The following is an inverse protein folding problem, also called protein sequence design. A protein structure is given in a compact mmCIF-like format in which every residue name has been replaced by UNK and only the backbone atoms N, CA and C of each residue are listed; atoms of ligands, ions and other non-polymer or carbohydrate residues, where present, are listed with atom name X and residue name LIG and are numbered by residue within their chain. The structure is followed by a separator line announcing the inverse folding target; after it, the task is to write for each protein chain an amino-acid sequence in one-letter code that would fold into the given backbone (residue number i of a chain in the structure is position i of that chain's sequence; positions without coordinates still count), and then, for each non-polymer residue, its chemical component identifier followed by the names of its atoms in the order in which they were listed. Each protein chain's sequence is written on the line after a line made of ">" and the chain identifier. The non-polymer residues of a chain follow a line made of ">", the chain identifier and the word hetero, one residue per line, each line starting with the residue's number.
data_IF_932987906647
#
_entry.id   IF_932987906647
#
_cell.length_a   1.000
_cell.length_b   1.000
_cell.length_c   1.000
_cell.angle_alpha   90.00
_cell.angle_beta   90.00
_cell.angle_gamma   90.00
#
_symmetry.space_group_name_H-M   'P 1'
#
loop_
_entity.id
_entity.type
_entity.pdbx_description
1 polymer ?
#
# COMPACT_ATOMS: atom_id res chain seq x y z
N UNK A 1 9.35 -78.28 -41.62
CA UNK A 1 10.34 -77.56 -40.50
C UNK A 1 9.43 -76.07 -40.16
N UNK A 2 8.79 -76.13 -38.88
CA UNK A 2 8.32 -74.69 -38.47
C UNK A 2 9.02 -73.84 -37.63
N UNK A 3 8.87 -72.77 -38.04
CA UNK A 3 9.14 -71.83 -37.14
C UNK A 3 8.60 -70.90 -35.99
N UNK A 4 9.44 -71.35 -35.25
CA UNK A 4 8.65 -70.64 -34.01
C UNK A 4 9.03 -69.26 -33.43
N UNK A 5 7.96 -68.50 -33.48
CA UNK A 5 7.61 -67.05 -32.99
C UNK A 5 7.54 -67.42 -31.77
N UNK A 6 8.71 -66.59 -30.96
CA UNK A 6 8.71 -65.99 -29.73
C UNK A 6 8.06 -64.94 -29.72
N UNK A 7 6.56 -64.70 -28.92
CA UNK A 7 5.85 -63.46 -28.47
C UNK A 7 7.27 -62.95 -27.28
N UNK A 8 7.67 -61.58 -27.02
CA UNK A 8 8.05 -61.09 -26.54
C UNK A 8 6.90 -60.07 -25.44
N UNK A 9 6.21 -60.45 -24.35
CA UNK A 9 5.41 -59.11 -23.54
C UNK A 9 6.19 -58.39 -22.95
N UNK A 10 6.40 -57.37 -23.65
CA UNK A 10 7.21 -56.35 -22.99
C UNK A 10 5.93 -55.54 -22.32
N UNK A 11 6.24 -55.92 -20.72
CA UNK A 11 5.27 -54.84 -19.76
C UNK A 11 5.19 -53.18 -19.63
N UNK A 12 4.35 -52.99 -20.40
CA UNK A 12 4.71 -51.01 -20.07
C UNK A 12 4.06 -50.80 -18.54
N UNK A 13 4.70 -50.77 -18.19
CA UNK A 13 4.08 -49.87 -16.11
C UNK A 13 4.08 -48.72 -16.64
N UNK A 14 2.92 -47.94 -16.68
CA UNK A 14 2.35 -46.82 -16.64
C UNK A 14 2.60 -45.98 -15.46
N UNK A 15 3.48 -45.99 -14.74
CA UNK A 15 3.83 -44.71 -13.34
C UNK A 15 2.71 -43.48 -13.37
N UNK A 16 1.48 -43.79 -13.30
CA UNK A 16 0.50 -42.55 -12.95
C UNK A 16 1.82 -41.87 -11.74
N UNK A 17 2.03 -40.60 -11.98
CA UNK A 17 2.55 -39.74 -11.04
C UNK A 17 1.34 -38.64 -10.55
N UNK A 18 0.66 -39.03 -9.34
CA UNK A 18 -0.18 -38.57 -8.91
C UNK A 18 0.09 -37.34 -8.65
N UNK A 19 0.03 -36.30 -9.50
CA UNK A 19 -0.26 -34.29 -9.35
C UNK A 19 -0.84 -34.46 -8.33
N UNK A 20 -0.37 -34.67 -6.76
CA UNK A 20 -1.47 -33.93 -5.89
C UNK A 20 -1.52 -32.70 -6.12
N UNK A 21 -2.90 -31.78 -6.16
CA UNK A 21 -2.97 -30.48 -6.06
C UNK A 21 -2.05 -29.83 -5.37
N UNK A 22 -1.20 -28.95 -5.45
CA UNK A 22 -0.66 -27.93 -4.55
C UNK A 22 -2.12 -27.27 -4.02
N UNK A 23 -2.37 -27.43 -2.61
CA UNK A 23 -3.65 -26.88 -1.80
C UNK A 23 -2.12 -25.45 -2.04
N UNK A 24 -2.82 -24.25 -2.62
CA UNK A 24 -2.30 -22.81 -2.30
C UNK A 24 -2.63 -22.81 -0.50
N UNK A 25 -1.36 -23.28 0.26
CA UNK A 25 -1.87 -22.83 1.87
C UNK A 25 -1.85 -21.54 2.28
N UNK A 26 -2.74 -21.01 2.78
CA UNK A 26 -2.54 -19.79 3.69
C UNK A 26 -1.04 -19.34 3.90
N UNK A 27 -0.56 -18.27 3.56
CA UNK A 27 0.73 -17.76 4.41
C UNK A 27 0.90 -17.87 5.31
N UNK A 28 0.83 -18.68 6.56
CA UNK A 28 0.98 -18.95 7.92
C UNK A 28 2.11 -18.37 8.27
N UNK A 29 1.64 -17.69 9.79
CA UNK A 29 3.21 -17.77 10.24
C UNK A 29 3.95 -18.43 10.49
N UNK A 30 3.54 -19.63 10.79
CA UNK A 30 4.55 -21.17 10.82
C UNK A 30 5.25 -20.95 9.52
N UNK A 31 4.51 -21.23 8.48
CA UNK A 31 4.99 -20.82 7.21
C UNK A 31 6.06 -19.73 6.94
N UNK A 32 5.95 -18.95 7.15
CA UNK A 32 6.51 -17.52 7.41
C UNK A 32 8.48 -18.08 7.70
N UNK A 33 7.84 -18.20 9.37
CA UNK A 33 8.99 -18.44 10.06
C UNK A 33 9.99 -20.02 9.10
N UNK A 34 9.39 -20.93 8.57
CA UNK A 34 9.87 -21.78 8.01
C UNK A 34 10.73 -21.95 6.92
N UNK A 35 10.06 -20.82 5.93
CA UNK A 35 10.52 -20.48 4.70
C UNK A 35 12.21 -19.34 5.11
N UNK A 36 11.89 -18.83 5.84
CA UNK A 36 13.06 -18.13 6.74
C UNK A 36 13.34 -16.54 6.67
N UNK A 37 11.99 -15.73 5.79
CA UNK A 37 12.16 -14.61 5.27
C UNK A 37 9.98 -13.96 5.04
N UNK A 38 9.88 -12.99 5.51
CA UNK A 38 9.15 -11.64 5.53
C UNK A 38 8.68 -11.69 4.07
N UNK A 39 7.58 -11.52 3.12
CA UNK A 39 7.91 -10.77 2.05
C UNK A 39 6.80 -9.86 2.23
N UNK A 40 7.10 -8.46 1.99
CA UNK A 40 6.07 -7.49 2.24
C UNK A 40 6.04 -6.34 1.10
N UNK A 41 4.81 -6.01 0.51
CA UNK A 41 4.59 -4.95 -0.71
C UNK A 41 5.06 -3.82 -0.03
N UNK A 42 5.83 -2.47 -0.54
CA UNK A 42 5.61 -1.44 -0.07
C UNK A 42 5.90 -0.16 -0.99
N UNK A 43 5.18 0.84 -0.99
CA UNK A 43 5.74 2.05 -1.84
C UNK A 43 6.98 2.49 -1.52
N UNK A 44 8.06 2.66 -2.26
CA UNK A 44 9.19 3.59 -2.27
C UNK A 44 8.99 4.86 -3.16
N UNK A 45 8.00 5.32 -3.22
CA UNK A 45 7.76 6.70 -4.21
C UNK A 45 6.89 7.95 -3.32
N UNK A 46 6.69 7.18 -2.29
CA UNK A 46 5.74 8.34 -1.31
C UNK A 46 6.18 8.80 -0.17
N UNK A 47 7.28 9.57 0.40
CA UNK A 47 7.50 9.64 1.53
C UNK A 47 6.71 10.98 1.83
N UNK A 48 6.60 10.71 3.65
CA UNK A 48 7.80 10.03 4.23
C UNK A 48 7.37 8.78 4.98
N UNK A 49 6.86 7.86 4.36
CA UNK A 49 5.68 6.84 4.46
C UNK A 49 6.95 5.90 4.29
N UNK A 50 7.31 5.68 2.67
CA UNK A 50 8.40 4.50 1.98
C UNK A 50 8.92 5.79 1.06
N UNK A 51 10.18 5.60 1.18
CA UNK A 51 11.22 6.14 -0.14
C UNK A 51 12.58 5.62 -0.19
N UNK A 52 13.27 5.78 -0.99
CA UNK A 52 15.10 5.23 -1.15
C UNK A 52 15.75 6.46 -0.87
N UNK A 53 16.43 5.92 0.36
CA UNK A 53 17.57 6.74 0.82
C UNK A 53 18.79 6.77 -0.35
N UNK A 54 19.32 7.86 0.33
CA UNK A 54 20.61 8.01 -0.45
C UNK A 54 21.66 6.65 -1.35
N UNK A 55 21.87 5.64 -0.64
CA UNK A 55 22.02 4.82 -0.82
C UNK A 55 21.43 3.27 -1.86
N UNK A 56 20.10 4.32 -2.10
CA UNK A 56 19.03 3.36 -2.76
C UNK A 56 17.98 1.93 -2.08
N UNK A 57 18.10 2.41 -0.92
CA UNK A 57 17.87 1.48 0.08
C UNK A 57 16.44 1.99 0.49
N UNK A 58 15.52 0.99 0.53
CA UNK A 58 13.80 1.77 1.22
C UNK A 58 14.13 1.67 2.30
N UNK A 59 13.65 2.78 2.75
CA UNK A 59 12.99 3.51 4.09
C UNK A 59 12.24 4.10 4.36
N UNK A 60 11.50 4.92 5.68
CA UNK A 60 10.42 5.70 5.75
C UNK A 60 10.05 4.71 6.74
N UNK A 61 8.51 5.67 7.03
CA UNK A 61 7.75 5.08 8.30
C UNK A 61 7.24 3.43 8.05
N UNK A 62 6.30 3.70 7.06
CA UNK A 62 6.03 1.63 6.13
C UNK A 62 6.99 1.11 6.60
N UNK A 63 8.21 1.27 5.51
CA UNK A 63 9.70 0.21 5.49
C UNK A 63 9.97 -0.47 7.16
N UNK A 64 9.43 0.67 8.09
CA UNK A 64 9.98 0.53 9.67
C UNK A 64 9.54 -0.20 10.17
N UNK A 65 7.90 0.27 9.73
CA UNK A 65 7.27 -0.61 10.64
C UNK A 65 7.16 -2.45 10.20
N UNK A 66 7.40 -2.62 8.53
CA UNK A 66 7.61 -3.71 8.31
C UNK A 66 9.03 -4.64 9.01
N UNK A 67 9.99 -3.99 9.29
CA UNK A 67 11.13 -4.29 9.60
C UNK A 67 11.02 -4.69 10.73
N UNK A 68 10.65 -4.29 11.41
CA UNK A 68 10.17 -4.82 13.03
C UNK A 68 8.99 -5.73 12.64
N UNK A 69 8.11 -6.19 12.21
CA UNK A 69 7.52 -6.93 11.76
C UNK A 69 8.35 -7.98 11.88
N UNK A 70 9.23 -8.11 11.15
CA UNK A 70 10.15 -8.75 10.74
C UNK A 70 10.86 -9.52 11.42
N UNK A 71 11.98 -8.44 12.54
CA UNK A 71 12.17 -8.53 13.45
C UNK A 71 11.26 -9.55 14.73
N UNK A 72 10.43 -9.26 15.09
CA UNK A 72 9.23 -9.94 15.95
C UNK A 72 8.87 -10.89 15.41
N UNK A 73 8.81 -11.60 14.03
CA UNK A 73 9.19 -12.63 13.75
C UNK A 73 10.24 -14.06 13.17
N UNK A 74 11.33 -13.08 14.15
CA UNK A 74 12.40 -13.89 14.04
C UNK A 74 12.93 -14.19 12.41
N UNK A 75 12.78 -13.03 11.80
CA UNK A 75 13.07 -13.92 10.03
C UNK A 75 12.99 -12.04 9.40
N UNK A 76 14.35 -11.65 8.16
CA UNK A 76 14.13 -11.35 7.45
C UNK A 76 13.38 -10.30 6.77
N UNK A 77 12.91 -9.28 6.37
CA UNK A 77 11.82 -8.81 5.53
C UNK A 77 12.73 -8.56 3.99
N UNK A 78 12.00 -9.08 3.53
CA UNK A 78 12.06 -9.34 1.73
C UNK A 78 11.30 -7.51 0.68
N UNK A 79 11.79 -7.11 0.81
CA UNK A 79 10.38 -6.03 -0.15
C UNK A 79 10.47 -5.74 -1.09
N UNK A 80 9.25 -5.87 -1.58
CA UNK A 80 8.70 -5.85 -3.36
C UNK A 80 7.99 -4.30 -3.29
N UNK A 81 8.63 -3.58 -4.06
CA UNK A 81 8.05 -2.44 -4.45
C UNK A 81 6.89 -2.40 -5.10
N UNK A 82 5.69 -1.53 -4.72
CA UNK A 82 4.80 -1.52 -5.86
C UNK A 82 3.95 -0.61 -6.01
N UNK A 83 3.26 -0.37 -6.88
CA UNK A 83 2.25 1.33 -6.44
C UNK A 83 1.16 0.89 -6.13
N UNK A 84 0.43 1.82 -5.73
CA UNK A 84 -0.76 2.09 -5.07
C UNK A 84 -2.12 0.67 -5.91
N UNK A 85 -2.09 0.97 -7.09
CA UNK A 85 -3.06 -0.24 -7.51
C UNK A 85 -2.57 -1.60 -7.64
N UNK A 86 -0.96 -2.02 -7.32
CA UNK A 86 -0.37 -2.73 -7.39
C UNK A 86 -0.67 -3.68 -5.93
N UNK A 87 -0.99 -2.98 -4.84
CA UNK A 87 -1.30 -3.71 -3.68
C UNK A 87 -2.10 -4.32 -3.93
N UNK A 88 -3.78 -4.88 -3.60
CA UNK A 88 -4.42 -5.81 -3.90
C UNK A 88 -4.19 -6.60 -4.69
N UNK A 89 -3.33 -6.78 -6.00
CA UNK A 89 -3.31 -7.91 -6.90
C UNK A 89 -1.83 -8.77 -6.56
N UNK A 90 -0.89 -7.89 -5.65
CA UNK A 90 0.38 -8.65 -4.92
C UNK A 90 -0.11 -9.75 -3.51
N UNK A 91 -1.17 -9.32 -2.95
CA UNK A 91 -1.73 -10.11 -2.10
C UNK A 91 -2.71 -11.06 -2.58
N UNK A 92 -3.26 -11.26 -3.54
CA UNK A 92 -4.16 -11.87 -4.38
C UNK A 92 -3.65 -13.25 -5.46
N UNK A 93 -2.54 -12.73 -5.56
CA UNK A 93 -1.12 -13.34 -6.70
C UNK A 93 -0.18 -14.22 -5.31
N UNK A 94 -0.53 -13.92 -4.28
CA UNK A 94 0.60 -14.27 -3.40
C UNK A 94 2.05 -14.18 -3.22
N UNK A 95 2.21 -12.97 -4.32
CA UNK A 95 3.29 -12.69 -4.26
C UNK A 95 3.77 -12.05 -3.32
N UNK A 96 3.27 -11.61 -2.26
CA UNK A 96 3.65 -11.20 -0.95
C UNK A 96 2.69 -11.78 0.22
N UNK A 97 3.00 -11.48 1.63
CA UNK A 97 2.59 -12.10 2.65
C UNK A 97 1.63 -10.76 3.41
N UNK A 98 2.07 -9.69 3.36
CA UNK A 98 1.67 -8.58 3.38
C UNK A 98 2.12 -7.23 3.02
N UNK A 99 0.63 -6.52 3.05
CA UNK A 99 1.26 -4.91 2.59
C UNK A 99 1.30 -3.72 3.46
N UNK A 100 2.35 -3.23 3.92
CA UNK A 100 2.63 -2.08 4.56
C UNK A 100 3.13 -0.78 3.75
N UNK A 101 2.23 0.17 3.18
CA UNK A 101 2.13 0.66 2.14
C UNK A 101 1.13 1.60 2.03
N UNK A 102 0.79 2.63 3.16
CA UNK A 102 -0.23 3.86 3.83
C UNK A 102 -1.73 3.08 3.08
N UNK A 103 -1.95 1.66 3.23
CA UNK A 103 -3.34 1.07 2.98
C UNK A 103 -4.41 1.57 3.43
N UNK A 104 -4.94 2.46 3.12
CA UNK A 104 -6.60 3.19 3.64
C UNK A 104 -6.94 1.55 3.76
N UNK A 105 -7.74 1.66 4.72
CA UNK A 105 -8.84 0.70 5.23
C UNK A 105 -10.26 1.51 4.33
N UNK A 106 -10.98 0.64 3.68
CA UNK A 106 -11.90 1.18 3.04
C UNK A 106 -12.68 -0.14 2.83
N UNK A 107 -14.15 0.34 3.18
CA UNK A 107 -15.10 -1.34 2.92
C UNK A 107 -14.80 -2.33 1.56
N UNK A 108 -14.72 -1.40 0.51
CA UNK A 108 -14.50 -1.53 -0.68
C UNK A 108 -13.06 -2.59 -1.08
N UNK A 109 -11.86 -2.44 -1.14
CA UNK A 109 -11.01 -3.00 -0.51
C UNK A 109 -11.13 -4.33 0.34
N UNK A 110 -11.99 -3.94 1.52
CA UNK A 110 -12.13 -5.41 2.67
C UNK A 110 -13.01 -6.65 2.00
N UNK A 111 -13.57 -6.28 0.79
CA UNK A 111 -14.08 -7.13 0.01
C UNK A 111 -13.18 -8.27 -0.40
N UNK A 112 -11.76 -8.09 -0.61
CA UNK A 112 -11.01 -8.64 -1.72
C UNK A 112 -9.76 -8.74 -0.70
N UNK A 113 -9.75 -7.95 0.31
CA UNK A 113 -8.43 -8.44 1.37
C UNK A 113 -8.79 -8.32 3.05
N UNK A 114 -8.32 -8.72 4.06
CA UNK A 114 -8.23 -8.27 5.02
C UNK A 114 -7.05 -7.36 5.22
N UNK A 115 -7.42 -6.50 6.89
CA UNK A 115 -6.52 -5.91 7.43
C UNK A 115 -6.63 -6.15 8.70
N UNK A 116 -5.89 -5.56 9.50
CA UNK A 116 -4.87 -5.62 10.75
C UNK A 116 -6.05 -4.30 11.45
N UNK A 117 -5.92 -4.42 12.71
CA UNK A 117 -5.93 -2.60 13.12
C UNK A 117 -5.34 -2.00 12.35
N UNK A 118 -5.35 -0.59 13.17
CA UNK A 118 -4.93 0.42 12.44
C UNK A 118 -3.42 1.02 12.95
N UNK A 119 -2.37 1.02 11.94
CA UNK A 119 -1.37 1.66 12.79
C UNK A 119 -1.36 2.66 12.31
N UNK A 120 -1.61 3.26 11.78
CA UNK A 120 -1.09 5.10 11.26
C UNK A 120 -2.72 5.75 10.78
N UNK A 121 -2.46 6.87 10.58
CA UNK A 121 -3.79 7.45 9.75
C UNK A 121 -3.19 8.68 9.52
N UNK A 122 -3.95 9.57 8.62
CA UNK A 122 -3.54 10.96 8.03
C UNK A 122 -4.97 11.37 7.65
N UNK A 123 -4.70 13.18 7.15
CA UNK A 123 -5.75 13.11 6.25
C UNK A 123 -6.08 13.20 5.16
N UNK A 124 -6.53 13.22 4.21
CA UNK A 124 -6.61 13.19 2.95
C UNK A 124 -7.13 14.32 2.25
N UNK A 125 -6.30 15.37 1.88
CA UNK A 125 -6.43 16.69 1.64
C UNK A 125 -6.54 17.06 -0.11
N UNK A 126 -7.05 17.87 -0.80
CA UNK A 126 -6.92 19.00 -1.33
C UNK A 126 -5.84 20.23 -1.69
N UNK A 127 -4.98 19.88 -2.32
CA UNK A 127 -3.62 20.65 -2.06
C UNK A 127 -3.52 21.66 -3.48
N UNK A 128 -3.35 23.19 -3.40
CA UNK A 128 -3.33 23.82 -4.50
C UNK A 128 -2.34 25.25 -3.72
N UNK A 129 -1.78 25.68 -5.14
CA UNK A 129 -1.19 26.96 -5.02
C UNK A 129 -2.20 27.81 -4.33
N UNK A 130 -1.21 28.91 -3.46
CA UNK A 130 -2.19 29.70 -2.31
C UNK A 130 -3.12 30.58 -3.48
N UNK A 131 -2.45 31.33 -4.18
CA UNK A 131 -3.27 31.96 -5.40
C UNK A 131 -4.72 31.36 -5.79
N UNK A 132 -4.63 30.11 -5.90
CA UNK A 132 -6.09 29.87 -6.56
C UNK A 132 -6.85 29.34 -5.13
N UNK A 133 -7.92 29.78 -5.74
CA UNK A 133 -9.30 29.74 -4.44
C UNK A 133 -10.18 28.50 -5.08
N UNK A 134 -9.91 27.58 -3.61
CA UNK A 134 -10.47 26.07 -3.89
C UNK A 134 -10.82 26.39 -2.31
N UNK A 135 -12.26 26.45 -2.23
CA UNK A 135 -12.92 25.87 -0.60
C UNK A 135 -13.62 24.46 -0.43
N UNK A 136 -14.23 24.12 -1.13
CA UNK A 136 -14.69 22.56 -2.18
C UNK A 136 -14.69 22.12 -3.33
N UNK A 137 -15.34 20.67 -3.25
CA UNK A 137 -15.29 20.19 -4.48
C UNK A 137 -16.16 21.36 -6.05
N UNK A 138 -16.84 22.23 -5.65
CA UNK A 138 -17.12 23.18 -6.52
C UNK A 138 -16.37 24.16 -7.30
N UNK A 139 -15.44 24.37 -6.46
CA UNK A 139 -14.06 25.54 -6.81
C UNK A 139 -13.23 25.07 -7.98
N UNK A 140 -13.63 23.06 -7.99
CA UNK A 140 -12.73 22.24 -8.77
C UNK A 140 -13.00 22.12 -10.33
N UNK A 141 -14.19 22.56 -10.59
CA UNK A 141 -14.92 23.45 -11.91
C UNK A 141 -13.69 23.26 -13.18
N UNK A 142 -13.21 23.54 -14.13
CA UNK A 142 -12.77 24.11 -15.08
C UNK A 142 -10.94 23.89 -14.94
N UNK A 143 -10.92 22.96 -13.43
CA UNK A 143 -9.51 22.88 -13.24
C UNK A 143 -8.96 21.41 -13.17
N UNK A 144 -7.96 21.32 -13.56
CA UNK A 144 -7.10 20.12 -13.74
C UNK A 144 -6.81 19.33 -12.54
N UNK A 145 -7.43 18.35 -11.80
CA UNK A 145 -7.24 17.84 -10.77
C UNK A 145 -6.33 16.37 -10.95
N UNK A 146 -4.68 16.51 -10.03
CA UNK A 146 -4.42 15.44 -10.38
C UNK A 146 -4.26 14.37 -9.12
N UNK A 147 -4.22 13.21 -9.26
CA UNK A 147 -4.41 11.82 -8.15
C UNK A 147 -3.40 11.08 -8.74
N UNK A 148 -3.07 10.20 -7.35
CA UNK A 148 -2.79 9.15 -7.68
C UNK A 148 -3.48 8.24 -7.87
N UNK A 149 -3.39 7.20 -8.92
CA UNK A 149 -4.42 5.64 -9.47
C UNK A 149 -4.47 5.18 -8.27
N UNK A 150 -5.62 4.46 -7.95
CA UNK A 150 -5.88 3.48 -7.41
C UNK A 150 -5.86 4.40 -5.36
N UNK A 151 -5.56 5.28 -5.12
CA UNK A 151 -5.75 5.61 -4.27
C UNK A 151 -7.32 5.95 -3.12
N UNK A 152 -7.25 5.89 -1.87
CA UNK A 152 -9.02 6.68 -1.50
C UNK A 152 -9.11 7.54 -2.03
N UNK A 153 -8.14 8.74 -2.11
CA UNK A 153 -8.74 10.10 -3.07
C UNK A 153 -9.18 10.09 -4.15
N UNK A 154 -8.20 9.54 -5.72
CA UNK A 154 -9.02 8.87 -6.29
C UNK A 154 -10.53 8.94 -6.67
N UNK A 155 -10.52 7.77 -5.34
CA UNK A 155 -12.32 7.22 -5.67
C UNK A 155 -13.15 8.51 -4.88
N UNK A 156 -12.93 9.35 -4.15
CA UNK A 156 -13.05 10.53 -3.30
C UNK A 156 -13.50 11.43 -4.86
N UNK A 157 -12.11 12.20 -5.00
CA UNK A 157 -12.36 12.97 -6.04
C UNK A 157 -12.80 12.25 -7.59
N UNK A 158 -12.98 11.63 -7.82
CA UNK A 158 -13.70 10.91 -9.17
C UNK A 158 -15.54 11.20 -9.09
N UNK A 159 -15.26 10.83 -7.40
CA UNK A 159 -16.87 10.90 -7.48
C UNK A 159 -17.55 12.53 -7.44
N UNK A 160 -16.50 13.28 -6.93
CA UNK A 160 -17.00 14.11 -6.59
C UNK A 160 -16.74 15.53 -8.61
N UNK A 161 -15.86 14.73 -9.24
CA UNK A 161 -15.88 15.19 -10.64
C UNK A 161 -17.52 14.88 -11.19
N UNK A 162 -18.09 13.40 -10.65
CA UNK A 162 -19.18 12.71 -11.59
C UNK A 162 -20.26 13.62 -11.39
N UNK A 163 -20.36 14.53 -9.91
CA UNK A 163 -20.90 15.29 -9.42
C UNK A 163 -21.27 16.48 -9.62
N UNK A 164 -19.66 16.93 -10.22
CA UNK A 164 -19.70 18.04 -10.65
C UNK A 164 -19.04 17.98 -12.02
N UNK A 165 -19.87 18.24 -13.13
CA UNK A 165 -19.19 18.17 -14.18
C UNK A 165 -18.44 19.02 -14.72
N UNK A 166 -17.33 18.59 -15.43
CA UNK A 166 -16.24 20.17 -15.69
C UNK A 166 -14.59 20.15 -14.98
N UNK A 167 -14.75 18.82 -13.80
CA UNK A 167 -12.75 19.10 -12.89
C UNK A 167 -12.65 17.68 -13.92
N UNK A 168 -11.41 18.09 -14.47
CA UNK A 168 -10.62 17.13 -15.03
C UNK A 168 -9.82 16.42 -14.23
N UNK A 169 -9.91 15.22 -14.46
CA UNK A 169 -9.52 14.30 -13.36
C UNK A 169 -7.78 13.79 -14.04
N UNK A 170 -6.61 13.51 -13.89
CA UNK A 170 -5.76 13.61 -14.68
C UNK A 170 -4.55 12.58 -13.63
N UNK A 171 -4.90 11.30 -13.55
CA UNK A 171 -3.83 10.19 -13.15
C UNK A 171 -2.98 9.88 -13.23
N UNK A 172 -2.10 9.81 -12.29
CA UNK A 172 -0.55 9.44 -11.87
C UNK A 172 -0.41 7.66 -11.47
N UNK A 173 0.78 7.40 -11.79
CA UNK A 173 0.70 6.02 -11.18
C UNK A 173 1.82 5.85 -10.37
N UNK A 174 2.21 6.83 -9.74
CA UNK A 174 2.97 7.20 -8.50
C UNK A 174 2.53 8.19 -7.92
N UNK A 175 3.10 8.67 -6.75
CA UNK A 175 2.83 10.00 -6.00
C UNK A 175 4.23 11.00 -6.16
N UNK A 176 5.01 10.61 -6.55
CA UNK A 176 6.48 11.20 -6.88
C UNK A 176 5.94 12.05 -8.28
N UNK A 177 5.33 11.47 -9.35
CA UNK A 177 4.64 12.18 -10.66
C UNK A 177 3.93 12.96 -10.12
N UNK A 178 2.60 12.75 -9.32
CA UNK A 178 2.03 13.27 -9.19
C UNK A 178 2.29 14.98 -8.48
N UNK A 179 2.95 14.78 -7.29
CA UNK A 179 4.13 15.63 -7.08
C UNK A 179 4.57 16.72 -7.87
N UNK A 180 5.55 16.13 -9.34
CA UNK A 180 6.34 16.78 -10.06
C UNK A 180 5.37 17.06 -10.50
N UNK A 181 3.97 17.26 -10.87
CA UNK A 181 3.35 17.33 -11.82
C UNK A 181 2.55 18.52 -11.27
N UNK A 182 2.52 18.99 -9.83
CA UNK A 182 1.66 20.06 -9.32
C UNK A 182 2.96 20.84 -9.24
N UNK A 183 4.31 20.90 -9.03
CA UNK A 183 5.46 21.60 -8.97
C UNK A 183 5.50 22.13 -10.62
N UNK A 184 5.16 21.31 -11.22
CA UNK A 184 5.50 22.28 -12.54
C UNK A 184 4.21 22.85 -13.48
N UNK A 185 3.34 22.93 -12.99
CA UNK A 185 1.81 23.47 -13.20
C UNK A 185 1.31 22.87 -13.98
N UNK A 186 1.26 21.16 -14.12
CA UNK A 186 1.10 20.48 -15.31
C UNK A 186 -0.39 20.29 -14.62
N UNK A 187 -1.10 20.20 -13.46
CA UNK A 187 -1.90 20.22 -12.58
C UNK A 187 -2.73 21.70 -11.65
N UNK A 188 -3.82 21.76 -11.97
CA UNK A 188 -4.13 23.11 -10.62
C UNK A 188 -4.21 22.81 -9.55
N UNK A 189 -4.73 21.72 -9.16
CA UNK A 189 -4.60 21.15 -7.76
C UNK A 189 -4.29 19.89 -7.81
N UNK A 190 -4.25 19.09 -6.83
CA UNK A 190 -4.13 17.37 -6.54
C UNK A 190 -4.55 17.26 -5.21
N UNK A 191 -5.44 15.91 -5.09
CA UNK A 191 -5.90 15.38 -3.87
C UNK A 191 -4.46 14.42 -3.60
N UNK A 192 -4.15 13.90 -2.37
CA UNK A 192 -3.49 13.44 -1.41
C UNK A 192 -3.41 13.54 -0.26
N UNK A 193 -2.37 13.26 0.21
CA UNK A 193 -2.28 13.16 1.91
C UNK A 193 -1.60 14.64 2.47
N UNK A 194 -2.04 14.48 3.85
CA UNK A 194 -1.58 16.09 4.40
C UNK A 194 0.10 16.26 4.34
N UNK A 195 0.89 15.47 4.35
CA UNK A 195 2.11 15.19 3.81
C UNK A 195 2.61 15.18 3.14
N UNK A 196 1.61 15.75 1.72
CA UNK A 196 2.11 16.33 0.27
C UNK A 196 2.68 18.17 0.53
N UNK A 197 2.32 18.78 1.15
CA UNK A 197 2.10 20.27 1.81
C UNK A 197 3.50 19.85 2.27
N UNK A 198 4.17 19.34 3.12
CA UNK A 198 5.83 18.99 3.24
C UNK A 198 6.72 19.04 2.57
N UNK A 199 6.25 18.27 1.24
CA UNK A 199 7.29 17.41 0.29
C UNK A 199 7.07 19.26 -0.46
N UNK A 200 6.07 19.45 -0.64
CA UNK A 200 6.14 20.37 -1.94
C UNK A 200 6.84 21.75 -1.22
N UNK A 201 6.67 22.25 -0.33
CA UNK A 201 7.47 22.88 0.31
C UNK A 201 9.02 23.08 0.60
N UNK A 202 9.53 21.91 0.15
CA UNK A 202 10.79 21.04 0.18
C UNK A 202 11.59 21.67 -1.91
N UNK A 203 10.47 21.90 -2.63
CA UNK A 203 10.76 22.28 -4.08
C UNK A 203 10.88 23.82 -4.16
N UNK A 204 11.64 24.75 -4.98
CA UNK A 204 11.78 25.41 -5.31
C UNK A 204 10.66 26.64 -5.30
N UNK A 205 9.58 26.30 -5.47
CA UNK A 205 8.07 27.19 -5.78
C UNK A 205 7.44 26.91 -4.37
N UNK A 206 8.35 25.38 -3.21
CA UNK A 206 7.23 25.17 -2.00
C UNK A 206 6.38 26.19 -1.08
N UNK A 207 6.83 27.08 -1.50
CA UNK A 207 5.82 28.30 -0.34
C UNK A 207 4.92 28.75 -1.00
N UNK A 208 4.88 28.54 -2.26
CA UNK A 208 3.58 28.89 -3.09
C UNK A 208 2.16 27.86 -2.79
N UNK A 209 2.53 26.90 -2.08
CA UNK A 209 1.29 25.56 -2.18
C UNK A 209 0.85 25.30 -0.37
N UNK A 210 -0.35 25.62 -0.56
CA UNK A 210 -1.36 25.27 1.00
C UNK A 210 -2.47 24.16 0.83
N UNK A 211 -2.82 23.64 1.82
CA UNK A 211 -3.83 22.79 1.86
C UNK A 211 -4.95 23.63 1.38
N UNK A 212 -6.23 23.53 1.22
CA UNK A 212 -7.27 24.26 0.35
C UNK A 212 -8.67 23.33 1.32
N UNK A 213 -8.72 22.28 1.63
CA UNK A 213 -9.71 21.61 2.53
C UNK A 213 -9.54 19.74 2.46
N UNK A 214 -10.21 19.68 3.62
CA UNK A 214 -9.69 18.37 4.06
C UNK A 214 -11.52 17.48 3.24
N UNK A 215 -10.74 16.46 2.56
CA UNK A 215 -11.67 15.35 2.46
C UNK A 215 -12.14 14.73 3.31
N UNK A 216 -11.27 13.95 3.81
CA UNK A 216 -11.39 12.83 4.99
C UNK A 216 -10.51 12.47 5.49
N UNK A 217 -10.51 12.03 7.19
CA UNK A 217 -9.19 11.05 7.80
C UNK A 217 -9.38 9.45 6.95
N UNK A 218 -8.02 9.06 6.65
CA UNK A 218 -7.68 7.76 6.63
C UNK A 218 -7.24 6.78 7.70
N UNK A 219 -7.45 5.71 7.83
CA UNK A 219 -6.85 4.92 9.23
C UNK A 219 -5.78 3.90 7.78
N UNK A 220 -4.87 3.35 8.15
CA UNK A 220 -3.88 2.50 7.79
C UNK A 220 -3.85 1.16 8.32
N UNK A 221 -3.90 0.01 7.73
CA UNK A 221 -4.17 -1.64 7.68
C UNK A 221 -2.92 -2.09 7.09
N UNK A 222 -2.22 -3.27 8.06
CA UNK A 222 -1.31 -4.02 7.20
C UNK A 222 -2.54 -4.90 6.63
N UNK A 223 -2.24 -4.79 5.16
CA UNK A 223 -3.30 -5.95 4.13
C UNK A 223 -2.63 -7.07 4.21
N UNK A 224 -3.42 -7.96 4.04
CA UNK A 224 -3.02 -9.26 4.26
C UNK A 224 -4.23 -10.17 3.58
N UNK A 225 -3.82 -11.16 2.77
CA UNK A 225 -4.79 -12.58 1.89
C UNK A 225 -6.30 -12.63 2.84
N UNK A 226 -7.35 -12.90 2.43
CA UNK A 226 -8.61 -13.03 2.90
C UNK A 226 -8.48 -14.53 3.72
N UNK A 227 -7.50 -15.07 3.22
CA UNK A 227 -7.54 -16.81 3.68
C UNK A 227 -6.76 -16.52 4.77
N UNK A 228 -5.62 -15.69 5.34
CA UNK A 228 -5.11 -15.99 6.36
C UNK A 228 -5.20 -15.25 7.72
N UNK A 229 -6.12 -15.59 8.34
CA UNK A 229 -6.54 -14.98 9.31
C UNK A 229 -5.29 -15.20 10.52
N UNK A 230 -4.72 -16.34 10.39
CA UNK A 230 -3.42 -16.48 11.39
C UNK A 230 -2.53 -15.44 11.61
N UNK A 231 -2.12 -14.74 10.29
CA UNK A 231 -1.05 -13.82 9.72
C UNK A 231 -1.47 -12.50 10.38
N UNK A 232 -2.85 -12.33 10.17
CA UNK A 232 -3.94 -11.09 10.60
C UNK A 232 -4.17 -11.07 12.23
N UNK A 233 -4.39 -12.20 12.47
CA UNK A 233 -4.22 -11.81 14.34
C UNK A 233 -3.18 -12.20 15.09
N UNK A 234 -1.76 -12.62 14.53
CA UNK A 234 -0.86 -12.23 14.89
C UNK A 234 0.07 -10.71 14.51
N UNK A 235 -0.25 -9.93 13.67
CA UNK A 235 -0.49 -9.06 12.92
C UNK A 235 -0.96 -7.80 14.16
N UNK A 236 -2.20 -8.07 14.98
CA UNK A 236 -3.25 -7.41 15.63
C UNK A 236 -2.53 -7.11 16.88
N UNK A 237 -1.75 -8.51 17.25
CA UNK A 237 -1.74 -8.78 19.00
C UNK A 237 -0.30 -8.11 18.68
N UNK A 238 0.75 -8.23 17.88
CA UNK A 238 1.79 -7.09 17.77
C UNK A 238 1.76 -5.86 17.21
N UNK A 239 1.27 -5.23 16.80
CA UNK A 239 0.61 -4.11 16.81
C UNK A 239 0.17 -3.39 18.17
N UNK A 240 -0.67 -4.19 18.69
CA UNK A 240 -1.08 -3.57 20.20
C UNK A 240 -0.05 -3.44 21.22
N UNK A 241 0.99 -4.17 20.68
CA UNK A 241 2.27 -4.31 21.63
C UNK A 241 3.04 -2.91 21.12
N UNK A 242 3.29 -2.68 19.90
CA UNK A 242 3.62 -2.01 19.53
C UNK A 242 3.21 -0.04 19.89
N UNK A 243 1.89 -0.60 19.53
CA UNK A 243 0.88 0.58 20.10
C UNK A 243 1.25 1.36 21.52
N UNK A 244 0.76 -0.27 22.18
CA UNK A 244 1.12 0.49 24.13
C UNK A 244 2.71 0.79 24.54
N UNK A 245 3.44 0.41 23.82
CA UNK A 245 5.13 0.68 24.01
C UNK A 245 5.72 1.68 23.58
N UNK A 246 4.55 1.97 22.92
CA UNK A 246 4.79 4.00 21.94
C UNK A 246 6.02 4.05 20.81
N UNK A 247 5.99 2.64 20.48
CA UNK A 247 6.99 2.37 18.83
C UNK A 247 6.43 2.87 18.08
N UNK A 248 4.96 3.02 17.78
CA UNK A 248 4.56 3.65 16.88
C UNK A 248 4.45 5.10 16.45
N UNK A 249 4.40 5.59 18.07
CA UNK A 249 4.15 7.06 18.19
C UNK A 249 5.67 7.83 17.93
N UNK A 250 6.82 6.76 18.13
CA UNK A 250 8.42 7.02 18.30
C UNK A 250 8.91 7.20 16.90
N UNK A 251 7.77 6.26 16.05
CA UNK A 251 8.19 6.15 14.31
C UNK A 251 7.60 7.31 13.73
N UNK A 252 6.51 7.72 14.22
CA UNK A 252 5.84 8.38 13.60
C UNK A 252 6.59 10.32 13.87
N UNK A 253 6.91 10.34 14.65
CA UNK A 253 7.78 11.47 15.03
C UNK A 253 9.13 11.42 14.44
N UNK A 254 9.86 10.41 14.18
CA UNK A 254 11.11 10.53 13.51
C UNK A 254 10.75 10.58 12.14
N UNK A 255 9.81 10.11 11.43
CA UNK A 255 9.51 10.25 10.10
C UNK A 255 8.41 11.46 9.89
N UNK A 256 7.66 11.38 10.50
CA UNK A 256 6.52 12.23 9.90
C UNK A 256 6.30 13.90 10.68
N UNK A 257 7.44 13.74 11.39
CA UNK A 257 7.57 15.24 12.81
C UNK A 257 6.23 15.26 13.41
N UNK A 258 5.09 14.17 13.33
CA UNK A 258 3.75 14.30 14.32
C UNK A 258 3.18 13.24 14.57
N UNK A 259 2.38 13.44 15.30
CA UNK A 259 1.89 12.35 16.49
C UNK A 259 1.17 12.00 15.48
N UNK A 260 0.81 10.23 16.13
CA UNK A 260 -0.15 9.83 15.31
C UNK A 260 -1.89 10.44 15.76
N UNK A 261 -2.34 10.46 14.69
CA UNK A 261 -4.10 10.34 14.79
C UNK A 261 -4.50 9.75 15.56
N UNK A 262 -5.63 9.91 16.83
CA UNK A 262 -6.23 8.83 17.46
C UNK A 262 -6.44 7.71 16.80
N UNK A 263 -6.12 6.45 17.02
CA UNK A 263 -6.37 5.47 16.43
C UNK A 263 -7.51 4.50 16.57
N UNK A 264 -8.86 3.99 15.81
CA UNK A 264 -9.71 3.65 16.10
C UNK A 264 -9.63 2.09 16.82
N UNK A 265 -10.13 1.92 17.45
CA UNK A 265 -10.62 0.20 17.93
C UNK A 265 -11.20 0.06 17.22
N UNK A 266 -11.52 -1.26 16.71
CA UNK A 266 -12.52 -2.57 16.05
C UNK A 266 -12.41 -3.54 16.55
#
# INVERSE_FOLDING_TARGET
>A
MPFKLKQALAGLVLSAVAMLPATALAQTVDEIIARGKLIVAVDTTTPPYGFLDADLKPTGFDIEVATKMGEALGVPVEFVTVTSPGRIPSLLTKQVDAVVSIFSITPARAIQVDYSIPYAGQSAVVIAPKSTAISGHADLVGKKVGLTRGTAEDGILTAAAEANPGIEILRFDDYASLLQAMVSGQIDAMGGGDYGEIYLKKSANGDDFEQKYKLKTFYFGIGVAKDNDDLRQWINTWLFTLKADGVLEALSMKYRNQPLPELPVF
#
